data_IF_994406313920
#
_entry.id   IF_994406313920
#
_cell.length_a   1.000
_cell.length_b   1.000
_cell.length_c   1.000
_cell.angle_alpha   90.00
_cell.angle_beta   90.00
_cell.angle_gamma   90.00
#
_symmetry.space_group_name_H-M   'P 1'
#
loop_
_entity.id
_entity.type
_entity.pdbx_description
1 polymer ?
#
# COMPACT_ATOMS: atom_id res chain seq x y z
N UNK A 1 -6.00 12.23 2.01
CA UNK A 1 -7.52 11.32 2.02
C UNK A 1 -7.25 10.63 3.63
N UNK A 2 -8.30 10.13 3.59
CA UNK A 2 -8.71 9.62 4.73
C UNK A 2 -8.97 7.76 5.15
N UNK A 3 -7.86 7.19 5.71
CA UNK A 3 -8.10 5.60 5.31
C UNK A 3 -8.58 5.23 7.25
N UNK A 4 -8.39 4.01 6.96
CA UNK A 4 -8.05 3.37 8.15
C UNK A 4 -6.88 2.23 8.00
N UNK A 5 -6.57 1.73 9.57
CA UNK A 5 -5.30 0.80 8.89
C UNK A 5 -6.04 -0.61 9.94
N UNK A 6 -5.63 -1.90 9.55
CA UNK A 6 -5.56 -2.70 10.06
C UNK A 6 -4.65 -3.49 11.52
N UNK A 7 -5.07 -4.09 12.28
CA UNK A 7 -3.70 -4.23 13.04
C UNK A 7 -2.54 -4.89 12.67
N UNK A 8 -2.61 -5.99 11.23
CA UNK A 8 -1.74 -6.08 10.92
C UNK A 8 -0.90 -5.32 9.77
N UNK A 9 -1.79 -4.52 9.15
CA UNK A 9 -1.11 -2.96 8.42
C UNK A 9 -0.24 -2.66 9.56
N UNK A 10 -0.60 -1.76 10.74
CA UNK A 10 -0.45 -1.19 11.49
C UNK A 10 1.26 -1.80 12.24
N UNK A 11 1.08 -3.28 12.43
CA UNK A 11 2.03 -4.37 13.07
C UNK A 11 3.23 -4.30 11.80
N UNK A 12 3.17 -4.32 10.37
CA UNK A 12 3.44 -4.54 9.29
C UNK A 12 4.77 -3.08 9.41
N UNK A 13 3.95 -1.96 9.64
CA UNK A 13 4.80 -0.99 9.41
C UNK A 13 5.57 -0.51 10.52
N UNK A 14 5.42 -0.74 11.62
CA UNK A 14 5.87 -0.67 12.41
C UNK A 14 7.72 -1.66 12.81
N UNK A 15 7.16 -3.16 11.92
CA UNK A 15 8.47 -3.75 12.07
C UNK A 15 9.26 -3.86 11.39
N UNK A 16 8.56 -3.01 9.89
CA UNK A 16 9.25 -2.95 8.75
C UNK A 16 10.16 -1.76 8.53
N UNK A 17 9.49 -0.29 9.66
CA UNK A 17 9.83 0.42 9.01
C UNK A 17 9.19 1.10 8.27
N UNK A 18 8.40 1.04 7.77
CA UNK A 18 7.73 1.93 7.04
C UNK A 18 7.08 3.25 7.79
N UNK A 19 7.65 4.15 6.96
CA UNK A 19 7.11 5.58 7.20
C UNK A 19 5.60 5.61 6.51
N UNK A 20 4.73 6.51 7.57
CA UNK A 20 3.50 6.80 7.37
C UNK A 20 3.29 7.62 6.44
N UNK A 21 4.16 8.67 5.81
CA UNK A 21 4.21 9.47 5.08
C UNK A 21 4.06 8.97 3.41
N UNK A 22 4.96 7.51 3.26
CA UNK A 22 4.67 7.19 2.22
C UNK A 22 3.53 6.59 2.39
N UNK A 23 2.85 5.58 3.21
CA UNK A 23 1.83 5.07 3.13
C UNK A 23 0.76 5.94 2.57
N UNK A 24 0.70 7.77 3.22
CA UNK A 24 -0.06 8.35 2.21
C UNK A 24 -0.11 8.95 0.82
N UNK A 25 1.50 8.98 0.48
CA UNK A 25 1.40 9.35 -0.84
C UNK A 25 1.09 8.26 -1.48
N UNK A 26 1.00 6.70 -1.21
CA UNK A 26 0.40 5.92 -1.87
C UNK A 26 -1.04 5.58 -2.26
N UNK A 27 -1.70 6.69 -1.45
CA UNK A 27 -3.56 6.11 -0.73
C UNK A 27 -3.49 7.58 -1.96
N UNK A 28 -2.72 8.91 -1.50
CA UNK A 28 -3.13 9.69 -2.30
C UNK A 28 -2.80 10.38 -3.50
N UNK A 29 -1.87 9.23 -4.46
CA UNK A 29 -1.13 9.60 -5.95
C UNK A 29 -0.53 8.40 -5.88
N UNK A 30 -1.20 7.17 -5.92
CA UNK A 30 -0.71 6.07 -6.94
C UNK A 30 -0.31 6.14 -7.81
N UNK A 31 0.76 5.17 -8.38
CA UNK A 31 1.30 5.18 -9.73
C UNK A 31 0.23 4.07 -10.84
N UNK A 32 0.25 3.32 -9.88
CA UNK A 32 -0.33 2.53 -10.11
C UNK A 32 -1.91 1.45 -9.18
N UNK A 33 -2.73 0.97 -10.01
CA UNK A 33 -3.38 0.51 -8.98
C UNK A 33 -3.99 -0.63 -9.86
N UNK A 34 -4.60 -1.71 -9.40
CA UNK A 34 -5.16 -3.41 -9.20
C UNK A 34 -6.07 -3.44 -9.05
N UNK A 35 -6.57 -4.56 -9.05
CA UNK A 35 -7.79 -5.51 -8.80
C UNK A 35 -7.21 -6.39 -8.15
N UNK A 36 -7.80 -6.84 -6.86
CA UNK A 36 -7.42 -8.21 -6.02
C UNK A 36 -7.88 -9.67 -7.07
N UNK A 37 -6.58 -10.39 -7.23
CA UNK A 37 -7.03 -11.10 -8.35
C UNK A 37 -8.28 -12.34 -7.79
N UNK A 38 -8.49 -12.50 -5.94
CA UNK A 38 -9.50 -13.42 -5.71
C UNK A 38 -10.65 -12.73 -5.32
N UNK A 39 -10.08 -11.44 -4.61
CA UNK A 39 -11.11 -10.72 -3.93
C UNK A 39 -11.32 -9.56 -4.40
N UNK A 40 -13.09 -9.49 -5.09
CA UNK A 40 -13.06 -8.46 -5.72
C UNK A 40 -13.73 -6.56 -4.68
N UNK A 41 -13.78 -6.98 -3.48
CA UNK A 41 -13.94 -5.73 -2.35
C UNK A 41 -12.38 -4.96 -2.58
N UNK A 42 -11.18 -6.17 -2.68
CA UNK A 42 -9.78 -5.33 -2.34
C UNK A 42 -9.28 -5.13 -3.83
N UNK A 43 -8.24 -3.90 -3.46
CA UNK A 43 -7.59 -2.95 -4.56
C UNK A 43 -5.96 -3.44 -3.70
N UNK A 44 -5.00 -3.24 -4.68
CA UNK A 44 -3.53 -3.48 -4.74
C UNK A 44 -3.39 -1.43 -5.04
N UNK A 45 -2.71 -0.78 -4.42
CA UNK A 45 -1.63 0.66 -5.02
C UNK A 45 -0.88 0.32 -4.92
N UNK A 46 -0.15 0.70 -5.66
CA UNK A 46 1.88 0.57 -6.15
C UNK A 46 2.20 2.52 -6.32
N UNK A 47 3.33 2.25 -5.34
CA UNK A 47 4.13 3.58 -5.61
C UNK A 47 5.13 3.61 -5.10
N UNK A 48 6.16 4.27 -6.14
CA UNK A 48 7.93 3.93 -6.22
C UNK A 48 7.89 4.96 -5.00
N UNK A 49 8.59 4.89 -4.16
CA UNK A 49 9.48 5.63 -3.22
C UNK A 49 10.70 6.25 -2.79
N UNK A 50 10.97 6.87 -3.75
CA UNK A 50 12.99 7.14 -3.95
C UNK A 50 13.36 7.62 -2.46
N UNK A 51 12.84 7.88 -1.54
CA UNK A 51 13.45 7.71 -0.15
C UNK A 51 13.75 6.54 0.45
N UNK A 52 13.13 5.24 -0.48
CA UNK A 52 13.67 3.85 0.24
C UNK A 52 14.29 3.66 -1.01
N UNK A 53 14.71 3.92 -1.06
CA UNK A 53 16.30 3.04 -2.90
C UNK A 53 14.91 3.08 -4.20
N UNK A 54 14.01 3.70 -4.14
CA UNK A 54 12.88 3.41 -5.40
C UNK A 54 12.52 2.23 -4.93
N UNK A 55 11.79 1.95 -4.30
CA UNK A 55 11.18 0.72 -3.90
C UNK A 55 10.01 0.81 -4.16
N UNK A 56 9.31 -0.29 -4.75
CA UNK A 56 7.52 -0.12 -4.52
C UNK A 56 7.33 -0.16 -3.49
N UNK A 57 6.19 0.92 -3.09
CA UNK A 57 5.37 0.19 -1.96
C UNK A 57 3.71 -0.30 -2.51
N UNK A 58 3.49 -1.56 -1.89
CA UNK A 58 2.36 -2.16 -1.88
C UNK A 58 0.96 -1.93 -0.90
N UNK A 59 0.43 -0.79 -1.34
CA UNK A 59 -0.73 -1.37 -0.33
C UNK A 59 -1.79 -2.38 -0.73
N UNK A 60 -2.83 -3.03 0.10
CA UNK A 60 -4.08 -3.94 -0.33
C UNK A 60 -4.90 -3.00 0.54
N UNK A 61 -5.58 -2.39 0.40
CA UNK A 61 -6.84 -1.82 0.93
C UNK A 61 -8.26 -2.03 0.06
N UNK A 62 -9.36 -2.06 0.93
CA UNK A 62 -10.50 -2.50 0.89
C UNK A 62 -11.32 -0.96 0.64
N UNK A 63 -11.56 -1.28 -0.65
CA UNK A 63 -12.54 -0.06 -1.55
C UNK A 63 -13.98 -0.01 -1.11
N UNK A 64 -14.54 -0.51 -0.24
CA UNK A 64 -15.97 -0.45 -0.44
C UNK A 64 -15.88 -0.31 1.13
N UNK A 65 -14.98 0.23 1.96
CA UNK A 65 -15.34 0.61 3.07
C UNK A 65 -15.03 2.19 3.03
N UNK A 66 -15.93 2.82 3.74
CA UNK A 66 -15.46 3.88 4.23
C UNK A 66 -15.31 4.98 4.85
N UNK A 67 -14.22 5.24 5.81
CA UNK A 67 -12.88 5.51 4.49
C UNK A 67 -12.14 4.15 4.38
N UNK A 68 -11.53 4.05 3.05
CA UNK A 68 -10.83 2.59 2.81
C UNK A 68 -10.48 2.21 3.85
N UNK A 69 -10.24 1.22 4.06
CA UNK A 69 -9.36 0.11 5.21
C UNK A 69 -8.80 -0.59 4.94
N UNK A 70 -7.24 -0.22 4.68
CA UNK A 70 -6.38 -0.93 4.42
C UNK A 70 -5.77 -1.89 5.30
N UNK A 71 -5.95 -3.45 4.42
CA UNK A 71 -5.47 -4.47 4.90
C UNK A 71 -3.76 -4.77 4.97
N UNK A 72 -2.97 -4.58 4.14
CA UNK A 72 -1.52 -5.01 4.86
C UNK A 72 -1.15 -3.80 3.85
N UNK A 73 0.54 -4.09 3.96
CA UNK A 73 1.37 -3.25 3.44
C UNK A 73 2.64 -3.58 3.40
N UNK A 74 3.37 -3.28 2.46
CA UNK A 74 4.59 -4.01 2.11
C UNK A 74 5.35 -3.55 0.78
N UNK A 75 6.51 -3.52 0.90
CA UNK A 75 7.57 -3.55 0.10
C UNK A 75 7.78 -4.27 -1.44
N UNK A 76 7.03 -4.35 -2.48
CA UNK A 76 7.34 -5.29 -3.59
C UNK A 76 8.27 -5.09 -4.65
N UNK A 77 8.91 -6.47 -4.14
CA UNK A 77 10.19 -6.72 -4.77
C UNK A 77 10.17 -6.54 -6.61
N UNK A 78 9.24 -7.67 -6.47
CA UNK A 78 8.85 -8.22 -7.91
C UNK A 78 8.44 -7.19 -9.25
N UNK A 79 7.80 -6.01 -7.96
CA UNK A 79 7.47 -5.27 -9.07
C UNK A 79 8.48 -3.71 -9.36
N UNK A 80 9.72 -3.62 -7.97
CA UNK A 80 11.03 -2.70 -8.48
C UNK A 80 11.73 -3.61 -8.87
N UNK A 81 12.11 -5.08 -9.49
CA UNK A 81 12.97 -5.70 -9.90
C UNK A 81 12.64 -5.65 -11.51
N UNK A 82 11.35 -5.16 -12.15
CA UNK A 82 11.22 -5.26 -13.47
C UNK A 82 11.47 -4.44 -13.76
N UNK A 83 11.87 -3.64 -13.34
CA UNK A 83 12.43 -2.01 -14.09
C UNK A 83 14.13 -2.15 -14.22
#
# INVERSE_FOLDING_TARGET
MEFTLSKHAEDTMRERGIDSAWLAAVMEAPDTTEPHPDDPTLMYAFRRIPEFGNRVLRVVYNQAKEPPHIVTVYFDRTAGGKR
#
